data_IF_923577079757
#
_entry.id   IF_923577079757
#
_cell.length_a   1.000
_cell.length_b   1.000
_cell.length_c   1.000
_cell.angle_alpha   90.00
_cell.angle_beta   90.00
_cell.angle_gamma   90.00
#
_symmetry.space_group_name_H-M   'P 1'
#
loop_
_entity.id
_entity.type
_entity.pdbx_description
1 polymer ?
#
# COMPACT_ATOMS: atom_id res chain seq x y z
N UNK A 1 -50.48 -2.53 10.30
CA UNK A 1 -51.20 -2.92 11.35
C UNK A 1 -50.73 -2.71 13.07
N UNK A 2 -51.28 -2.69 13.75
CA UNK A 2 -51.39 -2.01 15.78
C UNK A 2 -50.46 -2.90 16.00
N UNK A 3 -49.23 -3.61 15.70
CA UNK A 3 -48.11 -4.77 16.27
C UNK A 3 -47.08 -3.89 15.29
N UNK A 4 -45.91 -4.05 16.92
CA UNK A 4 -44.27 -3.64 16.56
C UNK A 4 -44.00 -4.11 15.25
N UNK A 5 -43.53 -2.88 14.47
CA UNK A 5 -42.78 -3.54 12.78
C UNK A 5 -41.07 -2.75 13.07
N UNK A 6 -40.20 -4.13 12.75
CA UNK A 6 -38.89 -3.91 13.03
C UNK A 6 -38.74 -3.49 11.00
N UNK A 7 -37.91 -2.82 10.97
CA UNK A 7 -37.70 -2.56 9.39
C UNK A 7 -36.17 -2.09 9.36
N UNK A 8 -35.15 -2.52 8.59
CA UNK A 8 -33.57 -2.19 7.99
C UNK A 8 -33.74 -1.60 6.71
N UNK A 9 -32.65 -0.83 6.67
CA UNK A 9 -32.82 0.06 4.66
C UNK A 9 -30.95 0.34 5.40
N UNK A 10 -30.75 -0.67 3.93
CA UNK A 10 -29.53 -0.60 3.22
C UNK A 10 -29.26 0.25 1.98
N UNK A 11 -28.23 1.26 1.50
CA UNK A 11 -28.04 1.85 0.69
C UNK A 11 -26.57 2.14 0.80
N UNK A 12 -26.08 1.51 -0.77
CA UNK A 12 -24.68 1.70 -1.20
C UNK A 12 -24.53 2.60 -2.34
N UNK A 13 -23.70 3.21 -2.24
CA UNK A 13 -23.48 4.51 -3.06
C UNK A 13 -21.93 4.93 -3.57
N UNK A 14 -21.35 5.27 -4.70
CA UNK A 14 -20.55 5.70 -5.06
C UNK A 14 -20.12 6.99 -4.59
N UNK A 15 -19.08 7.97 -4.28
CA UNK A 15 -19.13 9.54 -3.70
C UNK A 15 -18.99 9.75 -5.50
N UNK A 16 -19.21 10.71 -5.33
CA UNK A 16 -18.43 11.84 -6.07
C UNK A 16 -17.23 13.00 -6.07
N UNK A 17 -17.22 12.79 -4.70
CA UNK A 17 -16.21 13.65 -3.92
C UNK A 17 -14.77 13.32 -4.94
N UNK A 18 -14.20 14.26 -5.04
CA UNK A 18 -12.65 14.70 -6.15
C UNK A 18 -12.07 15.55 -4.57
N UNK A 19 -11.30 15.44 -3.94
CA UNK A 19 -10.55 14.37 -3.60
C UNK A 19 -11.23 13.70 -2.26
N UNK A 20 -10.70 12.16 -1.83
CA UNK A 20 -11.03 11.52 -0.70
C UNK A 20 -10.08 11.76 0.18
N UNK A 21 -10.31 11.98 0.94
CA UNK A 21 -9.84 12.31 2.47
C UNK A 21 -9.80 10.93 2.90
N UNK A 22 -7.94 10.75 3.93
CA UNK A 22 -8.52 9.29 5.11
C UNK A 22 -9.32 9.90 6.32
N UNK A 23 -9.82 8.69 6.43
CA UNK A 23 -10.48 8.28 7.88
C UNK A 23 -10.21 7.40 8.32
N UNK A 24 -10.17 7.30 9.71
CA UNK A 24 -10.34 5.90 10.49
C UNK A 24 -9.85 6.74 12.23
N UNK A 25 -10.51 6.08 13.00
CA UNK A 25 -10.56 6.10 14.33
C UNK A 25 -9.54 5.48 15.43
N UNK A 26 -9.90 4.07 14.86
CA UNK A 26 -8.74 3.05 16.17
C UNK A 26 -7.51 2.57 15.18
N UNK A 27 -7.85 2.47 13.77
CA UNK A 27 -6.59 1.84 12.86
C UNK A 27 -6.99 3.49 11.48
N UNK A 28 -5.40 3.58 11.49
CA UNK A 28 -5.32 4.78 10.40
C UNK A 28 -4.54 4.61 9.70
N UNK A 29 -4.60 4.72 8.71
CA UNK A 29 -3.01 4.34 7.51
C UNK A 29 -3.10 5.84 6.82
N UNK A 30 -1.65 5.87 6.82
CA UNK A 30 -1.52 6.63 5.90
C UNK A 30 0.13 6.10 4.44
N UNK A 31 -0.69 6.53 3.20
CA UNK A 31 -0.19 5.64 2.44
C UNK A 31 0.81 6.88 1.90
N UNK A 32 2.64 6.33 1.32
CA UNK A 32 3.65 7.25 0.17
C UNK A 32 3.45 6.63 -0.47
N UNK A 33 4.18 7.48 -1.47
CA UNK A 33 4.59 7.47 -2.62
C UNK A 33 6.00 7.62 -2.66
N UNK A 34 6.66 6.58 -2.94
CA UNK A 34 8.32 7.13 -3.16
C UNK A 34 8.79 6.93 -4.66
N UNK A 35 9.24 7.90 -5.25
CA UNK A 35 10.18 7.43 -6.61
C UNK A 35 11.51 6.95 -6.08
N UNK A 36 11.78 5.57 -6.88
CA UNK A 36 13.46 5.04 -6.82
C UNK A 36 14.10 5.29 -7.96
N UNK A 37 15.17 6.21 -7.62
CA UNK A 37 16.15 6.42 -8.35
C UNK A 37 17.59 5.38 -7.69
N UNK A 38 17.89 4.66 -8.73
CA UNK A 38 18.86 3.49 -8.58
C UNK A 38 20.27 4.28 -8.24
N UNK A 39 20.98 3.60 -6.71
CA UNK A 39 21.99 4.33 -6.75
C UNK A 39 23.02 3.04 -7.13
N UNK A 40 23.90 3.06 -7.61
CA UNK A 40 25.29 1.81 -8.01
C UNK A 40 26.19 2.24 -6.38
N UNK A 41 26.14 1.26 -5.76
CA UNK A 41 27.26 1.18 -4.48
C UNK A 41 27.47 -0.46 -4.82
N UNK A 42 28.80 -0.59 -5.01
CA UNK A 42 29.56 -1.49 -4.93
C UNK A 42 29.95 -2.20 -3.19
N UNK A 43 28.91 -2.80 -2.59
CA UNK A 43 29.76 -3.52 -1.02
C UNK A 43 30.10 -4.86 -1.56
N UNK A 44 31.37 -4.66 -0.86
CA UNK A 44 32.04 -6.29 -0.53
C UNK A 44 31.69 -6.88 0.07
N UNK A 45 31.08 -8.02 -0.27
CA UNK A 45 30.26 -9.00 0.57
C UNK A 45 31.41 -10.48 0.69
N UNK A 46 31.46 -10.62 2.28
CA UNK A 46 32.79 -12.03 2.05
C UNK A 46 32.27 -13.26 1.56
N UNK A 47 32.93 -14.01 0.67
CA UNK A 47 32.49 -15.26 -0.24
C UNK A 47 32.83 -16.18 1.02
N UNK A 48 31.83 -17.47 0.68
CA UNK A 48 32.06 -18.56 1.23
C UNK A 48 33.39 -19.30 1.36
N UNK A 49 34.84 -18.77 1.45
CA UNK A 49 35.88 -19.12 1.48
C UNK A 49 36.77 -18.21 1.53
N UNK A 50 36.16 -16.97 2.42
CA UNK A 50 37.18 -15.99 2.50
C UNK A 50 37.54 -14.87 1.25
N UNK A 51 36.88 -14.79 0.36
CA UNK A 51 37.54 -14.05 -0.68
C UNK A 51 36.46 -12.80 -0.91
N UNK A 52 36.28 -11.91 -0.96
CA UNK A 52 36.00 -10.90 -1.06
C UNK A 52 35.26 -10.61 -2.59
N UNK A 53 33.72 -11.07 -2.64
CA UNK A 53 32.59 -10.81 -4.16
C UNK A 53 31.93 -9.84 -3.88
N UNK A 54 32.53 -9.06 -4.81
CA UNK A 54 31.72 -7.75 -5.49
C UNK A 54 30.35 -8.23 -5.42
N UNK A 55 29.61 -8.22 -4.56
CA UNK A 55 27.81 -8.56 -4.43
C UNK A 55 27.40 -6.82 -5.04
N UNK A 56 26.77 -7.20 -5.99
CA UNK A 56 26.08 -5.78 -6.71
C UNK A 56 24.94 -5.69 -6.03
N UNK A 57 25.06 -4.67 -4.65
CA UNK A 57 23.56 -4.46 -3.58
C UNK A 57 23.02 -3.84 -4.17
N UNK A 58 21.80 -3.37 -5.17
CA UNK A 58 20.89 -2.35 -5.66
C UNK A 58 20.72 -1.51 -4.58
N UNK A 59 20.87 -0.49 -4.22
CA UNK A 59 20.16 0.66 -3.31
C UNK A 59 19.66 1.90 -3.94
N UNK A 60 18.74 1.53 -3.53
CA UNK A 60 17.32 3.48 -4.53
C UNK A 60 17.81 4.02 -3.46
N UNK A 61 17.68 5.47 -4.10
CA UNK A 61 17.26 6.67 -3.09
C UNK A 61 15.54 6.70 -3.35
N UNK A 62 14.92 7.02 -2.40
CA UNK A 62 13.34 7.06 -2.44
C UNK A 62 13.43 8.68 -2.16
N UNK A 63 12.38 9.14 -3.21
CA UNK A 63 12.10 10.43 -3.47
C UNK A 63 10.37 10.32 -3.11
N UNK A 64 10.22 11.21 -1.81
CA UNK A 64 8.47 11.09 -2.08
C UNK A 64 7.83 11.92 -3.10
N UNK A 65 6.68 11.07 -3.53
CA UNK A 65 5.66 11.80 -4.53
C UNK A 65 4.85 12.24 -3.95
N UNK A 66 4.65 14.00 -4.17
CA UNK A 66 3.20 14.65 -3.87
C UNK A 66 2.00 14.16 -4.73
N UNK A 67 0.72 14.88 -4.18
CA UNK A 67 -0.23 14.56 -5.36
C UNK A 67 -0.19 15.46 -6.40
N UNK A 68 0.03 15.13 -7.97
CA UNK A 68 -0.22 15.57 -9.46
C UNK A 68 0.86 15.20 -9.53
N UNK A 69 2.03 14.86 -8.59
CA UNK A 69 3.58 15.03 -8.81
C UNK A 69 3.64 13.95 -10.22
N UNK A 70 4.65 14.08 -11.55
CA UNK A 70 4.88 13.67 -12.63
C UNK A 70 6.22 12.47 -12.70
N UNK A 71 5.58 11.37 -13.20
CA UNK A 71 6.69 9.99 -13.12
C UNK A 71 6.56 9.96 -14.77
N UNK A 72 8.24 9.39 -15.01
CA UNK A 72 8.44 8.72 -16.34
C UNK A 72 7.77 7.24 -16.74
N UNK A 73 7.11 6.75 -18.03
CA UNK A 73 7.41 5.61 -18.30
C UNK A 73 8.60 4.63 -17.93
N UNK A 74 8.28 4.18 -17.04
CA UNK A 74 9.79 3.00 -16.45
C UNK A 74 10.13 3.40 -15.17
N UNK A 75 9.90 4.36 -14.77
CA UNK A 75 10.09 5.02 -13.43
C UNK A 75 9.45 3.74 -12.40
N UNK A 76 9.97 3.41 -11.35
CA UNK A 76 10.26 2.60 -10.20
C UNK A 76 9.60 3.41 -9.05
N UNK A 77 8.87 3.02 -8.31
CA UNK A 77 7.79 3.22 -7.50
C UNK A 77 7.56 2.65 -6.30
N UNK A 78 7.68 3.28 -5.11
CA UNK A 78 7.71 1.96 -4.02
C UNK A 78 6.46 2.80 -3.08
N UNK A 79 5.47 1.67 -2.94
CA UNK A 79 4.14 2.08 -2.12
C UNK A 79 4.49 2.24 -0.81
N UNK A 80 4.53 3.12 0.17
CA UNK A 80 4.07 2.45 1.61
C UNK A 80 2.87 2.99 2.33
N UNK A 81 2.65 2.01 2.99
CA UNK A 81 1.31 1.79 3.89
C UNK A 81 1.94 2.18 5.34
N UNK A 82 1.66 3.25 6.03
CA UNK A 82 2.16 3.42 7.24
C UNK A 82 0.62 3.19 8.15
N UNK A 83 0.64 1.93 9.28
CA UNK A 83 -0.28 1.95 10.42
C UNK A 83 -0.53 2.06 11.40
N UNK A 84 -1.25 2.60 11.32
CA UNK A 84 -0.96 3.60 13.00
C UNK A 84 -1.97 2.96 13.63
N UNK A 85 -2.21 1.93 15.13
CA UNK A 85 -3.39 1.09 15.69
C UNK A 85 -2.82 1.63 17.35
N UNK A 86 -4.23 1.64 17.79
CA UNK A 86 -4.33 1.94 19.08
C UNK A 86 -4.30 1.12 19.74
N UNK A 87 -4.70 0.24 19.51
CA UNK A 87 -4.21 -1.13 20.26
C UNK A 87 -3.94 -2.56 20.14
N UNK A 88 -3.97 -3.61 20.29
CA UNK A 88 -3.72 -4.77 19.64
C UNK A 88 -4.69 -4.98 18.96
N UNK A 89 -4.78 -5.71 17.68
CA UNK A 89 -5.82 -6.34 17.18
C UNK A 89 -5.07 -7.11 16.22
N UNK A 90 -6.41 -7.92 15.59
CA UNK A 90 -6.29 -9.42 15.47
C UNK A 90 -7.00 -9.59 13.86
N UNK A 91 -6.35 -9.89 13.08
CA UNK A 91 -6.89 -10.63 11.71
C UNK A 91 -7.68 -9.37 10.73
N UNK A 92 -6.58 -8.25 10.96
CA UNK A 92 -6.49 -7.44 9.55
C UNK A 92 -6.38 -7.54 8.19
N UNK A 93 -7.23 -6.66 7.51
CA UNK A 93 -7.06 -6.81 6.06
C UNK A 93 -6.48 -5.31 5.06
N UNK A 94 -5.38 -5.10 4.70
CA UNK A 94 -5.01 -4.23 4.22
C UNK A 94 -5.47 -4.02 2.73
N UNK A 95 -6.36 -3.29 1.93
CA UNK A 95 -6.20 -3.32 0.60
C UNK A 95 -6.12 -2.21 -0.20
N UNK A 96 -4.88 -2.09 -0.63
CA UNK A 96 -4.57 -0.74 -1.54
C UNK A 96 -4.85 -0.80 -2.80
N UNK A 97 -5.67 -0.16 -3.05
CA UNK A 97 -5.88 0.32 -4.62
C UNK A 97 -5.01 1.02 -5.62
N UNK A 98 -4.14 0.26 -6.41
CA UNK A 98 -3.42 0.46 -7.53
C UNK A 98 -3.81 1.85 -8.58
N UNK A 99 -2.94 2.75 -8.39
CA UNK A 99 -3.51 3.84 -9.67
C UNK A 99 -3.52 2.94 -11.53
N UNK A 100 -4.38 3.07 -12.12
CA UNK A 100 -4.16 2.44 -13.98
C UNK A 100 -2.51 3.07 -14.02
N UNK A 101 -2.35 2.40 -14.94
CA UNK A 101 -0.81 2.85 -15.35
C UNK A 101 0.28 1.99 -14.60
N UNK A 102 0.01 2.01 -13.37
CA UNK A 102 1.43 1.13 -12.71
C UNK A 102 0.81 -0.40 -12.76
N UNK A 103 2.22 -1.37 -13.15
CA UNK A 103 2.35 -2.62 -12.74
C UNK A 103 3.20 -3.21 -11.60
N UNK A 104 2.33 -4.14 -10.61
CA UNK A 104 3.43 -4.63 -9.64
C UNK A 104 4.65 -5.20 -9.91
N UNK A 105 5.65 -4.73 -9.62
CA UNK A 105 6.49 -5.75 -9.72
C UNK A 105 7.55 -6.72 -9.31
N UNK A 106 6.71 -7.57 -8.38
CA UNK A 106 6.28 -8.79 -7.54
C UNK A 106 5.19 -9.13 -8.23
N UNK A 107 5.72 -10.47 -8.93
CA UNK A 107 4.25 -11.23 -9.14
C UNK A 107 3.60 -12.37 -8.54
N UNK A 108 4.30 -12.91 -7.36
CA UNK A 108 4.11 -13.86 -6.49
C UNK A 108 3.58 -13.40 -5.41
N UNK A 109 2.30 -13.98 -4.73
CA UNK A 109 1.67 -13.83 -3.71
C UNK A 109 2.17 -14.49 -2.72
N UNK A 110 2.28 -14.35 -1.34
CA UNK A 110 3.32 -14.70 -0.20
C UNK A 110 3.79 -14.04 0.87
N UNK A 111 4.25 -14.96 1.65
CA UNK A 111 4.97 -14.32 2.99
C UNK A 111 6.29 -14.05 2.03
N UNK A 112 6.54 -11.89 2.15
CA UNK A 112 8.10 -11.69 2.18
C UNK A 112 8.98 -10.98 2.97
N UNK A 113 8.65 -11.56 4.14
CA UNK A 113 9.13 -11.50 5.56
C UNK A 113 9.41 -9.63 5.63
N UNK A 114 8.10 -9.37 5.19
CA UNK A 114 7.98 -8.00 5.47
C UNK A 114 7.54 -7.45 7.26
N UNK A 115 7.72 -6.23 7.67
CA UNK A 115 8.06 -5.88 9.43
C UNK A 115 6.94 -6.04 10.09
N UNK A 116 5.50 -6.32 9.22
CA UNK A 116 4.19 -6.56 9.33
C UNK A 116 3.90 -7.94 9.81
N UNK A 117 4.34 -8.96 9.18
CA UNK A 117 4.34 -10.29 9.12
C UNK A 117 2.87 -10.83 8.42
N UNK A 118 2.66 -9.60 6.88
CA UNK A 118 1.40 -9.86 6.42
C UNK A 118 1.99 -10.64 5.39
N UNK A 119 0.88 -11.64 4.98
CA UNK A 119 0.50 -12.10 3.30
C UNK A 119 -0.27 -11.31 2.87
N UNK A 120 1.31 -10.94 1.56
CA UNK A 120 0.70 -10.22 0.21
C UNK A 120 0.03 -11.01 -0.37
N UNK A 121 -1.49 -10.39 -1.30
CA UNK A 121 -1.94 -11.04 -2.29
C UNK A 121 -1.44 -10.26 -3.56
N UNK A 122 -1.04 -10.64 -4.42
CA UNK A 122 -0.73 -9.44 -5.73
C UNK A 122 -2.20 -9.70 -6.72
N UNK A 123 -3.13 -8.49 -7.25
CA UNK A 123 -4.32 -8.72 -7.66
C UNK A 123 -4.29 -8.02 -8.76
N UNK A 124 -4.71 -7.49 -9.96
CA UNK A 124 -5.00 -6.72 -11.13
C UNK A 124 -4.92 -5.20 -10.49
N UNK A 125 -5.78 -5.01 -9.83
CA UNK A 125 -6.61 -3.95 -9.44
C UNK A 125 -5.86 -3.26 -8.26
N UNK A 126 -5.53 -4.35 -7.27
CA UNK A 126 -5.12 -3.67 -5.87
C UNK A 126 -4.19 -5.12 -4.81
N UNK A 127 -3.51 -4.88 -4.36
CA UNK A 127 -2.63 -5.50 -3.28
C UNK A 127 -3.46 -5.35 -1.67
N UNK A 128 -3.46 -6.78 -1.22
CA UNK A 128 -3.80 -7.01 -0.74
C UNK A 128 -2.72 -7.39 1.00
N UNK A 129 -2.87 -7.11 1.89
CA UNK A 129 -2.29 -7.71 3.40
C UNK A 129 -3.07 -8.03 3.91
N UNK A 130 -2.72 -9.58 4.58
CA UNK A 130 -3.93 -10.03 5.43
C UNK A 130 -2.42 -10.14 6.40
N UNK A 131 -3.13 -9.26 7.95
CA UNK A 131 -2.13 -9.33 8.76
C UNK A 131 -2.82 -10.21 10.15
N UNK A 132 -2.44 -11.10 10.54
CA UNK A 132 -3.08 -12.01 11.78
C UNK A 132 -2.82 -11.51 12.82
N UNK A 133 -1.90 -10.83 13.39
CA UNK A 133 -1.57 -9.77 14.46
C UNK A 133 -0.71 -8.40 14.39
N UNK A 134 -1.40 -7.28 14.95
CA UNK A 134 -1.01 -6.28 14.77
C UNK A 134 -0.94 -5.60 16.20
N UNK A 135 0.14 -5.38 16.74
CA UNK A 135 0.52 -4.66 18.20
C UNK A 135 0.22 -3.23 18.09
N UNK A 136 -0.14 -2.64 19.35
CA UNK A 136 -0.45 -1.56 19.45
C UNK A 136 1.10 -0.41 18.69
N UNK A 137 0.78 0.20 17.69
CA UNK A 137 1.68 1.40 17.85
C UNK A 137 1.72 1.54 15.64
N UNK A 138 2.85 1.82 15.58
CA UNK A 138 2.99 2.06 14.33
C UNK A 138 3.98 1.09 13.80
N UNK A 139 3.27 0.65 12.26
CA UNK A 139 3.69 -0.74 11.46
C UNK A 139 3.70 -0.03 10.01
N UNK A 140 4.66 -0.63 9.08
CA UNK A 140 4.12 -0.47 7.55
C UNK A 140 4.68 -1.38 7.14
N UNK A 141 4.28 -1.52 5.74
CA UNK A 141 4.28 -2.19 4.71
C UNK A 141 4.25 -1.90 3.69
N UNK A 142 5.73 -2.12 2.97
CA UNK A 142 5.99 -1.90 1.55
C UNK A 142 5.49 -2.91 0.30
N UNK A 143 5.57 -2.20 -1.15
CA UNK A 143 5.65 -3.24 -2.00
C UNK A 143 5.75 -2.13 -3.54
N UNK A 144 6.68 -2.63 -4.42
CA UNK A 144 7.06 -1.70 -5.57
C UNK A 144 6.34 -1.68 -6.87
N UNK A 145 5.85 -0.78 -7.55
CA UNK A 145 5.04 -0.90 -8.63
C UNK A 145 6.11 0.22 -10.20
N UNK A 146 5.65 -0.27 -11.21
CA UNK A 146 6.58 0.20 -12.33
C UNK A 146 5.29 1.04 -13.07
N UNK A 147 5.84 2.29 -12.91
CA UNK A 147 4.91 3.39 -14.22
C UNK A 147 5.03 2.62 -15.78
N UNK A 148 4.05 2.42 -16.13
CA UNK A 148 4.07 2.08 -17.52
C UNK A 148 3.19 2.84 -18.64
N UNK A 149 1.56 2.93 -18.55
CA UNK A 149 1.18 4.04 -19.28
C UNK A 149 1.02 5.07 -18.71
N UNK A 150 1.17 6.47 -19.90
CA UNK A 150 1.66 7.51 -20.01
C UNK A 150 -0.09 8.62 -19.44
N UNK A 151 -0.45 8.75 -18.55
CA UNK A 151 -1.77 9.28 -18.52
C UNK A 151 -1.85 10.07 -16.74
N UNK A 152 -3.04 10.62 -16.53
CA UNK A 152 -3.52 10.77 -15.31
C UNK A 152 -4.46 9.82 -14.51
N UNK A 153 -3.95 9.52 -13.36
CA UNK A 153 -4.78 8.71 -12.75
C UNK A 153 -4.50 8.90 -11.57
N UNK A 154 -5.87 8.33 -10.77
CA UNK A 154 -6.21 8.49 -9.35
C UNK A 154 -5.74 6.81 -8.63
N UNK A 155 -5.57 6.88 -7.66
CA UNK A 155 -5.22 5.49 -6.70
C UNK A 155 -6.05 5.99 -5.20
N UNK A 156 -7.31 4.90 -5.76
CA UNK A 156 -8.34 5.07 -4.85
C UNK A 156 -7.33 4.94 -2.81
N UNK A 157 -7.94 5.49 -2.41
CA UNK A 157 -7.91 5.02 -0.90
C UNK A 157 -7.55 3.74 -0.73
N UNK A 158 -6.04 3.50 0.34
CA UNK A 158 -5.57 2.95 0.97
C UNK A 158 -6.68 1.73 1.91
N UNK A 159 -7.28 0.78 2.32
CA UNK A 159 -8.79 0.39 3.19
C UNK A 159 -7.95 -0.61 4.60
N UNK A 160 -7.87 0.09 5.34
CA UNK A 160 -7.70 -1.02 6.11
C UNK A 160 -9.23 -1.28 7.34
N UNK A 161 -9.69 -2.57 7.65
CA UNK A 161 -10.28 -3.01 8.00
C UNK A 161 -9.96 -4.51 8.68
N UNK A 162 -11.41 -4.71 9.71
CA UNK A 162 -11.43 -6.06 10.72
C UNK A 162 -11.94 -6.86 9.80
N UNK A 163 -11.58 -8.08 10.02
CA UNK A 163 -12.27 -9.29 8.88
C UNK A 163 -13.34 -9.87 10.06
N UNK A 164 -13.51 -9.46 10.96
CA UNK A 164 -14.61 -10.09 12.27
C UNK A 164 -15.51 -8.80 13.16
N UNK A 165 -14.80 -7.95 12.72
CA UNK A 165 -14.83 -6.23 13.63
C UNK A 165 -15.34 -5.04 12.55
N UNK A 166 -16.51 -5.22 11.68
CA UNK A 166 -16.73 -4.04 10.74
C UNK A 166 -16.85 -2.93 11.08
N UNK A 167 -17.04 -2.29 12.62
CA UNK A 167 -16.85 -0.84 12.98
C UNK A 167 -15.03 -0.57 12.56
N UNK A 168 -14.13 -1.83 12.90
CA UNK A 168 -12.94 -1.63 13.01
C UNK A 168 -11.97 -1.41 11.59
N UNK A 169 -12.17 -0.03 11.22
CA UNK A 169 -11.78 0.52 9.30
C UNK A 169 -11.74 1.67 9.59
N UNK A 170 -10.45 2.24 8.46
CA UNK A 170 -9.89 3.30 8.41
C UNK A 170 -9.14 3.48 6.69
N UNK A 171 -9.42 4.60 6.57
CA UNK A 171 -8.45 4.53 4.79
C UNK A 171 -7.85 5.64 4.90
N UNK A 172 -6.53 5.79 3.66
CA UNK A 172 -5.70 6.76 3.68
C UNK A 172 -6.37 7.63 2.96
N UNK A 173 -5.67 8.69 2.49
CA UNK A 173 -5.89 10.09 1.28
C UNK A 173 -6.02 9.02 0.04
N UNK A 174 -6.50 9.79 -0.90
CA UNK A 174 -6.66 9.32 -1.96
C UNK A 174 -5.22 10.33 -2.65
N UNK A 175 -4.54 9.90 -4.11
CA UNK A 175 -3.60 10.78 -4.67
C UNK A 175 -4.09 10.27 -6.13
N UNK A 176 -3.59 11.58 -6.70
CA UNK A 176 -3.48 11.43 -8.01
C UNK A 176 -1.58 11.80 -8.45
N UNK A 177 -1.42 10.61 -9.67
CA UNK A 177 -0.39 10.62 -10.50
C UNK A 177 -0.31 10.95 -11.95
N UNK A 178 0.80 11.20 -12.41
CA UNK A 178 0.87 11.39 -13.55
C UNK A 178 1.98 10.94 -14.24
N UNK A 179 1.62 10.18 -15.55
CA UNK A 179 3.00 9.54 -15.96
C UNK A 179 3.39 10.16 -17.27
N UNK A 180 4.26 10.24 -17.78
CA UNK A 180 4.77 11.10 -18.99
C UNK A 180 5.12 9.73 -19.64
N UNK A 181 5.44 10.80 -21.12
CA UNK A 181 6.55 9.45 -21.91
C UNK A 181 7.96 9.23 -21.37
#
# INVERSE_FOLDING_TARGET
GTGPVYFNAYLTNFTTEDFITKAGLEVKVNRKYYKLTREDKKVKAPGSRGELTDKRVEKYMRTELKNLDALKSGDLVEVELEIDSKNDYEYLVFEDMKASGFEPMESRSGYNGNDMGAYMELRDERVCFFVRSLPRGKHSVSYRLRAEIPGLFSALPARGSAMYAPELKGNSDEIKLRIED
#
